data_IF_467443408100
#
_entry.id   IF_467443408100
#
_cell.length_a   1.000
_cell.length_b   1.000
_cell.length_c   1.000
_cell.angle_alpha   90.00
_cell.angle_beta   90.00
_cell.angle_gamma   90.00
#
_symmetry.space_group_name_H-M   'P 1'
#
loop_
_entity.id
_entity.type
_entity.pdbx_description
1 polymer ?
#
# COMPACT_ATOMS: atom_id res chain seq x y z
N UNK A 1 -22.00 -13.44 3.73
CA UNK A 1 -23.53 -12.17 3.06
C UNK A 1 -23.03 -11.01 3.36
N UNK A 2 -22.71 -10.28 4.69
CA UNK A 2 -22.44 -8.58 4.65
C UNK A 2 -21.63 -8.32 3.31
N UNK A 3 -20.92 -8.99 2.67
CA UNK A 3 -19.65 -8.39 2.21
C UNK A 3 -20.12 -7.72 0.50
N UNK A 4 -21.24 -8.99 0.14
CA UNK A 4 -21.69 -9.21 -1.29
C UNK A 4 -22.17 -8.16 -1.16
N UNK A 5 -23.60 -7.82 -0.26
CA UNK A 5 -24.51 -6.90 -0.09
C UNK A 5 -23.34 -4.98 -0.05
N UNK A 6 -22.60 -5.21 0.50
CA UNK A 6 -21.87 -3.65 0.55
C UNK A 6 -21.39 -3.19 -0.96
N UNK A 7 -20.45 -4.86 -1.25
CA UNK A 7 -20.24 -4.27 -3.03
C UNK A 7 -21.40 -4.40 -4.09
N UNK A 8 -22.58 -4.42 -4.04
CA UNK A 8 -23.69 -4.67 -4.27
C UNK A 8 -23.74 -3.28 -4.54
N UNK A 9 -23.72 -2.52 -3.20
CA UNK A 9 -24.20 -1.26 -3.22
C UNK A 9 -23.27 -0.46 -4.07
N UNK A 10 -21.97 -0.41 -4.20
CA UNK A 10 -20.58 0.15 -4.65
C UNK A 10 -20.56 0.03 -5.94
N UNK A 11 -21.49 -1.14 -6.30
CA UNK A 11 -21.58 -1.30 -7.97
C UNK A 11 -20.45 -2.34 -8.56
N UNK A 12 -20.28 -2.86 -7.88
CA UNK A 12 -19.37 -3.64 -8.26
C UNK A 12 -20.18 -5.07 -8.48
N UNK A 13 -20.15 -6.15 -10.06
CA UNK A 13 -20.38 -6.64 -10.36
C UNK A 13 -19.84 -8.06 -10.02
N UNK A 14 -19.72 -8.59 -8.64
CA UNK A 14 -18.95 -9.61 -8.28
C UNK A 14 -20.40 -10.43 -7.29
N UNK A 15 -20.72 -11.28 -7.87
CA UNK A 15 -21.50 -12.67 -7.38
C UNK A 15 -20.86 -13.71 -6.43
N UNK A 16 -22.05 -13.85 -5.26
CA UNK A 16 -21.72 -14.77 -3.86
C UNK A 16 -21.50 -15.85 -3.92
N UNK A 17 -20.78 -16.23 -4.98
CA UNK A 17 -20.16 -17.49 -5.29
C UNK A 17 -18.45 -17.20 -5.98
N UNK A 18 -18.48 -16.08 -7.09
CA UNK A 18 -17.46 -15.47 -6.67
C UNK A 18 -16.58 -15.22 -5.67
N UNK A 19 -17.22 -14.36 -4.96
CA UNK A 19 -16.31 -13.99 -3.64
C UNK A 19 -16.33 -15.07 -3.09
N UNK A 20 -16.96 -15.73 -2.91
CA UNK A 20 -16.47 -16.78 -1.75
C UNK A 20 -15.48 -17.92 -2.35
N UNK A 21 -15.48 -18.53 -3.80
CA UNK A 21 -14.10 -18.91 -3.96
C UNK A 21 -13.05 -18.21 -4.00
N UNK A 22 -12.58 -16.93 -4.24
CA UNK A 22 -11.83 -15.83 -4.28
C UNK A 22 -11.14 -15.89 -2.66
N UNK A 23 -12.00 -16.25 -1.66
CA UNK A 23 -11.81 -16.24 0.05
C UNK A 23 -11.22 -17.11 -0.30
N UNK A 24 -11.84 -18.65 -0.53
CA UNK A 24 -11.69 -19.86 0.43
C UNK A 24 -10.17 -20.61 -0.63
N UNK A 25 -10.02 -20.27 -1.81
CA UNK A 25 -9.71 -20.50 -2.38
C UNK A 25 -7.39 -19.68 -1.83
N UNK A 26 -7.61 -18.38 -0.73
CA UNK A 26 -6.87 -17.39 -0.97
C UNK A 26 -6.08 -16.97 -1.72
N UNK A 27 -5.96 -17.23 -2.99
CA UNK A 27 -5.46 -16.16 -3.85
C UNK A 27 -6.21 -14.99 -4.50
N UNK A 28 -6.58 -14.46 -4.07
CA UNK A 28 -7.44 -13.38 -3.71
C UNK A 28 -6.60 -12.30 -4.40
N UNK A 29 -6.81 -11.14 -5.39
CA UNK A 29 -5.82 -10.30 -5.41
C UNK A 29 -5.91 -8.99 -4.44
N UNK A 30 -4.65 -8.59 -4.43
CA UNK A 30 -4.30 -7.45 -3.73
C UNK A 30 -5.25 -5.82 -3.64
N UNK A 31 -5.69 -5.88 -5.08
CA UNK A 31 -7.11 -5.26 -5.51
C UNK A 31 -8.04 -5.29 -5.03
N UNK A 32 -8.42 -6.85 -4.88
CA UNK A 32 -9.91 -7.29 -4.26
C UNK A 32 -9.45 -7.49 -2.94
N UNK A 33 -8.72 -7.46 -2.07
CA UNK A 33 -8.18 -7.19 -1.07
C UNK A 33 -8.90 -5.73 -0.51
N UNK A 34 -8.04 -4.46 -1.30
CA UNK A 34 -8.62 -3.21 -0.84
C UNK A 34 -9.71 -2.88 -1.51
N UNK A 35 -9.86 -3.26 -2.15
CA UNK A 35 -11.91 -3.25 -2.46
C UNK A 35 -12.57 -3.88 -1.68
N UNK A 36 -12.49 -4.77 -0.94
CA UNK A 36 -13.10 -5.26 0.60
C UNK A 36 -12.91 -4.41 1.56
N UNK A 37 -11.38 -3.64 1.90
CA UNK A 37 -11.56 -2.78 3.03
C UNK A 37 -11.96 -1.61 2.84
N UNK A 38 -11.73 -1.50 1.26
CA UNK A 38 -13.04 0.09 1.37
C UNK A 38 -14.31 -0.10 1.55
N UNK A 39 -15.06 -1.01 0.92
CA UNK A 39 -16.14 -1.17 1.59
C UNK A 39 -17.05 -1.41 2.62
N UNK A 40 -16.23 -2.29 3.57
CA UNK A 40 -16.20 -2.05 5.35
C UNK A 40 -16.00 -0.85 5.58
N UNK A 41 -15.52 -0.11 4.90
CA UNK A 41 -15.26 1.19 5.98
C UNK A 41 -13.83 1.38 6.75
N UNK A 42 -12.83 0.29 6.12
CA UNK A 42 -10.92 0.79 6.34
C UNK A 42 -10.81 2.29 5.55
N UNK A 43 -11.05 3.15 6.44
CA UNK A 43 -10.06 4.47 5.78
C UNK A 43 -8.59 4.67 5.68
N UNK A 44 -7.81 3.57 6.88
CA UNK A 44 -6.41 3.28 6.91
C UNK A 44 -5.95 1.98 6.78
N UNK A 45 -4.77 2.54 6.11
CA UNK A 45 -4.03 1.38 6.26
C UNK A 45 -2.39 1.50 6.09
N UNK A 46 -2.08 0.55 7.33
CA UNK A 46 0.01 0.84 7.99
C UNK A 46 0.58 -0.06 7.63
N UNK A 47 2.02 -0.38 6.73
CA UNK A 47 2.27 -1.22 6.46
C UNK A 47 3.42 -0.87 7.24
N UNK A 48 3.58 -1.94 8.79
CA UNK A 48 4.77 -1.73 9.29
C UNK A 48 6.22 -2.56 8.66
N UNK A 49 7.45 -2.22 9.09
CA UNK A 49 8.76 -2.42 8.25
C UNK A 49 8.84 -2.38 6.73
N UNK A 50 8.19 -0.91 6.07
CA UNK A 50 8.52 -0.26 5.73
C UNK A 50 10.08 0.63 5.55
N UNK A 51 10.73 -0.36 5.32
CA UNK A 51 12.70 0.41 5.99
C UNK A 51 13.02 1.16 5.00
N UNK A 52 11.90 2.97 4.70
CA UNK A 52 12.80 3.65 3.52
C UNK A 52 14.27 4.09 4.01
N UNK A 53 15.08 3.40 3.47
CA UNK A 53 16.23 3.42 3.37
C UNK A 53 16.79 5.40 2.74
N UNK A 54 15.87 6.06 3.33
CA UNK A 54 15.69 7.58 2.20
C UNK A 54 17.29 8.11 2.93
N UNK A 55 18.16 7.68 4.13
CA UNK A 55 19.03 8.02 3.80
C UNK A 55 20.50 7.96 3.15
N UNK A 56 20.08 6.94 2.13
CA UNK A 56 21.34 6.63 1.19
C UNK A 56 21.46 7.78 0.14
N UNK A 57 20.50 8.36 0.19
CA UNK A 57 20.56 9.86 -0.67
C UNK A 57 21.06 11.63 -0.43
N UNK A 58 21.45 10.90 0.97
CA UNK A 58 21.87 12.22 1.30
C UNK A 58 23.34 12.60 1.03
N UNK A 59 23.60 13.47 0.07
CA UNK A 59 25.07 13.82 -0.25
C UNK A 59 25.78 13.65 0.83
N UNK A 60 27.10 13.30 0.94
CA UNK A 60 28.29 13.71 1.58
C UNK A 60 28.72 15.23 2.20
N UNK A 61 28.21 15.81 3.54
CA UNK A 61 28.86 17.36 3.59
C UNK A 61 29.96 17.36 3.35
N UNK A 62 30.74 17.40 2.25
CA UNK A 62 32.24 17.50 2.55
C UNK A 62 32.72 18.95 2.11
N UNK A 63 33.51 19.36 3.38
CA UNK A 63 33.69 20.54 3.60
C UNK A 63 35.05 20.59 2.81
N UNK A 64 34.98 21.44 1.52
CA UNK A 64 36.14 21.95 0.48
C UNK A 64 36.98 22.58 1.42
N UNK A 65 38.41 22.27 1.56
CA UNK A 65 39.55 22.99 2.29
C UNK A 65 39.82 23.93 0.77
N UNK A 66 39.61 24.78 0.99
CA UNK A 66 40.29 26.12 0.57
C UNK A 66 41.55 26.21 0.84
N UNK A 67 42.83 25.90 0.36
CA UNK A 67 44.19 25.74 0.53
C UNK A 67 44.18 27.95 0.22
N UNK A 68 44.53 28.16 1.62
CA UNK A 68 45.06 29.77 1.22
C UNK A 68 46.46 29.48 0.61
N UNK A 69 46.55 29.37 -0.50
CA UNK A 69 47.81 29.57 -1.13
C UNK A 69 47.69 31.15 -2.03
N UNK A 70 47.76 32.27 -0.32
CA UNK A 70 47.83 33.60 -0.41
C UNK A 70 49.16 34.15 0.32
N UNK A 71 50.52 34.29 -0.92
CA UNK A 71 51.64 34.68 -0.97
C UNK A 71 51.99 35.70 0.28
#
# INVERSE_FOLDING_TARGET
MILVFLFSQKGLKETPSSITSKISRGTFSAAFFLQCLSVIGCAKIEIEGFNSNLSLVAEPNVEYKTNDDGQ
#
